data_IF_429536573118
#
_entry.id   IF_429536573118
#
_cell.length_a   1.000
_cell.length_b   1.000
_cell.length_c   1.000
_cell.angle_alpha   90.00
_cell.angle_beta   90.00
_cell.angle_gamma   90.00
#
_symmetry.space_group_name_H-M   'P 1'
#
loop_
_entity.id
_entity.type
_entity.pdbx_description
1 polymer ?
#
# COMPACT_ATOMS: atom_id res chain seq x y z
N UNK A 1 -36.47 22.49 -27.85
CA UNK A 1 -35.02 22.98 -27.28
C UNK A 1 -35.62 22.86 -26.18
N UNK A 2 -34.51 22.22 -25.26
CA UNK A 2 -34.08 22.31 -23.90
C UNK A 2 -33.44 21.00 -23.17
N UNK A 3 -32.26 20.64 -22.89
CA UNK A 3 -31.94 19.56 -23.61
C UNK A 3 -31.98 19.24 -21.64
N UNK A 4 -32.81 18.29 -21.42
CA UNK A 4 -32.71 17.30 -20.37
C UNK A 4 -31.70 16.24 -19.63
N UNK A 5 -30.14 16.99 -20.05
CA UNK A 5 -28.93 15.47 -19.43
C UNK A 5 -29.24 15.97 -17.98
N UNK A 6 -29.19 14.86 -17.47
CA UNK A 6 -29.20 14.55 -15.52
C UNK A 6 -27.40 14.25 -15.62
N UNK A 7 -26.73 14.98 -15.32
CA UNK A 7 -25.36 14.64 -15.20
C UNK A 7 -25.39 13.63 -13.76
N UNK A 8 -25.63 12.79 -14.11
CA UNK A 8 -25.34 11.17 -13.35
C UNK A 8 -24.01 11.56 -12.46
N UNK A 9 -24.05 11.54 -11.45
CA UNK A 9 -23.27 11.48 -10.06
C UNK A 9 -21.88 10.75 -10.56
N UNK A 10 -21.02 11.12 -11.03
CA UNK A 10 -20.01 9.59 -10.97
C UNK A 10 -19.45 9.56 -9.26
N UNK A 11 -20.07 8.57 -9.15
CA UNK A 11 -19.93 7.81 -7.69
C UNK A 11 -18.42 7.19 -8.36
N UNK A 12 -17.07 7.21 -7.87
CA UNK A 12 -15.63 7.00 -8.07
C UNK A 12 -15.91 5.70 -7.05
N UNK A 13 -16.63 4.55 -6.76
CA UNK A 13 -16.11 3.70 -6.15
C UNK A 13 -14.84 3.46 -6.15
N UNK A 14 -14.22 2.90 -4.77
CA UNK A 14 -12.97 2.69 -4.81
C UNK A 14 -11.97 3.34 -4.31
N UNK A 15 -11.91 3.53 -3.07
CA UNK A 15 -10.91 2.43 -2.24
C UNK A 15 -11.44 1.84 -1.06
N UNK A 16 -11.45 0.51 -0.64
CA UNK A 16 -11.50 -0.02 0.60
C UNK A 16 -10.66 0.84 1.39
N UNK A 17 -11.42 1.57 2.30
CA UNK A 17 -10.22 2.58 3.12
C UNK A 17 -10.03 1.59 4.28
N UNK A 18 -8.77 1.08 4.08
CA UNK A 18 -8.08 0.41 5.04
C UNK A 18 -7.44 1.41 5.77
N UNK A 19 -7.50 2.07 7.02
CA UNK A 19 -7.52 3.01 8.00
C UNK A 19 -6.32 3.36 8.05
N UNK A 20 -5.11 2.91 6.95
CA UNK A 20 -3.99 3.05 6.51
C UNK A 20 -3.54 3.43 4.88
N UNK A 21 -3.53 4.06 4.41
CA UNK A 21 -3.35 4.10 2.74
C UNK A 21 -1.62 3.56 2.64
N UNK A 22 -1.27 3.45 1.52
CA UNK A 22 0.25 3.04 1.27
C UNK A 22 1.43 3.79 2.57
N UNK A 23 1.29 5.17 2.68
CA UNK A 23 2.31 5.62 3.43
C UNK A 23 1.95 5.13 4.86
N UNK A 24 1.03 5.36 5.15
CA UNK A 24 0.83 4.21 6.90
C UNK A 24 1.12 2.50 7.04
N UNK A 25 0.98 2.05 6.04
CA UNK A 25 1.67 0.83 5.95
C UNK A 25 2.82 0.42 6.16
N UNK A 26 3.87 1.70 4.67
CA UNK A 26 4.97 1.51 5.02
C UNK A 26 5.99 1.88 6.22
N UNK A 27 5.32 2.94 6.95
CA UNK A 27 5.45 3.63 8.34
C UNK A 27 5.45 2.76 9.30
N UNK A 28 4.86 1.55 9.61
CA UNK A 28 4.37 0.28 9.96
C UNK A 28 5.37 -0.47 9.98
N UNK A 29 5.85 -1.19 8.79
CA UNK A 29 7.04 -1.61 8.55
C UNK A 29 8.44 -1.33 8.78
N UNK A 30 8.76 -0.06 8.77
CA UNK A 30 9.60 0.94 9.22
C UNK A 30 9.82 0.94 11.05
N UNK A 31 8.70 1.14 11.32
CA UNK A 31 8.51 0.92 13.07
C UNK A 31 9.40 -0.45 13.41
N UNK A 32 8.54 -1.43 12.60
CA UNK A 32 8.67 -2.95 12.89
C UNK A 32 10.33 -3.66 12.45
N UNK A 33 10.75 -3.53 11.48
CA UNK A 33 12.05 -3.98 11.38
C UNK A 33 13.17 -3.75 12.45
N UNK A 34 13.44 -2.93 12.78
CA UNK A 34 14.40 -2.39 13.85
C UNK A 34 14.54 -3.70 15.20
N UNK A 35 13.33 -4.36 15.44
CA UNK A 35 12.84 -4.86 16.36
C UNK A 35 12.91 -6.53 15.89
N UNK A 36 12.81 -6.55 14.58
CA UNK A 36 12.08 -7.93 13.71
C UNK A 36 13.53 -8.99 14.17
N UNK A 37 13.06 -10.30 14.36
CA UNK A 37 13.77 -11.36 14.56
C UNK A 37 13.73 -11.92 13.72
N UNK A 38 14.34 -12.01 12.63
CA UNK A 38 14.38 -12.57 10.88
C UNK A 38 15.88 -12.75 10.60
N UNK A 39 15.58 -14.17 9.50
CA UNK A 39 17.14 -14.40 8.89
C UNK A 39 17.64 -12.92 8.40
N UNK A 40 18.81 -12.78 8.23
CA UNK A 40 19.02 -11.58 6.86
C UNK A 40 18.84 -11.96 5.43
N UNK A 41 18.40 -13.41 4.95
CA UNK A 41 17.23 -12.70 3.37
C UNK A 41 16.07 -12.61 3.90
N UNK A 42 15.46 -12.68 4.73
CA UNK A 42 13.96 -12.22 4.81
C UNK A 42 14.44 -10.89 4.99
N UNK A 43 14.88 -10.13 6.35
CA UNK A 43 15.22 -8.97 6.35
C UNK A 43 15.35 -8.17 5.29
N UNK A 44 16.24 -8.66 4.27
CA UNK A 44 16.84 -8.04 2.69
C UNK A 44 15.46 -7.71 1.79
N UNK A 45 14.49 -8.99 1.87
CA UNK A 45 13.12 -9.28 1.24
C UNK A 45 12.17 -8.24 1.34
N UNK A 46 12.58 -7.87 3.10
CA UNK A 46 11.09 -6.86 3.86
C UNK A 46 11.52 -5.44 3.38
N UNK A 47 13.24 -5.40 2.97
CA UNK A 47 13.56 -3.70 2.62
C UNK A 47 13.31 -3.89 0.99
N UNK A 48 13.51 -4.84 0.48
CA UNK A 48 13.35 -4.77 -1.18
C UNK A 48 11.62 -4.44 -1.37
N UNK A 49 10.69 -5.57 -0.65
CA UNK A 49 9.29 -4.87 -0.82
C UNK A 49 8.63 -3.87 -0.49
N UNK A 50 8.99 -3.28 0.20
CA UNK A 50 9.28 -1.74 1.38
C UNK A 50 9.48 -0.53 0.09
N UNK A 51 10.55 -0.88 -0.50
CA UNK A 51 11.21 0.24 -1.18
C UNK A 51 10.42 0.04 -2.46
N UNK A 52 9.66 -1.07 -2.63
CA UNK A 52 9.21 -1.30 -4.39
C UNK A 52 7.50 -1.22 -4.05
N UNK A 53 7.59 -1.18 -2.59
CA UNK A 53 5.84 -0.65 -2.42
C UNK A 53 5.97 0.98 -2.34
N UNK A 54 6.61 1.80 -2.09
CA UNK A 54 7.19 3.14 -2.29
C UNK A 54 7.46 3.59 -3.91
N UNK A 55 7.67 2.92 -4.43
CA UNK A 55 8.06 3.07 -5.71
C UNK A 55 6.46 2.71 -6.74
N UNK A 56 5.97 1.81 -6.11
CA UNK A 56 5.07 1.82 -6.60
C UNK A 56 3.75 2.82 -6.27
N UNK A 57 3.46 3.37 -5.04
CA UNK A 57 2.79 4.69 -4.78
C UNK A 57 3.35 5.45 -5.59
N UNK A 58 4.23 6.12 -5.64
CA UNK A 58 4.92 7.27 -6.22
C UNK A 58 4.44 7.05 -7.74
N UNK A 59 4.50 5.94 -8.59
CA UNK A 59 3.50 5.49 -9.40
C UNK A 59 2.72 5.48 -9.84
N UNK A 60 1.52 5.75 -8.71
CA UNK A 60 0.07 5.59 -8.93
C UNK A 60 -0.41 4.77 -8.56
N UNK A 61 0.45 3.44 -8.63
CA UNK A 61 0.04 1.70 -8.75
C UNK A 61 -0.43 1.66 -7.24
N UNK A 62 -1.68 1.99 -6.74
CA UNK A 62 -1.51 2.36 -5.30
C UNK A 62 -2.23 0.50 -4.85
N UNK A 63 -3.13 -0.01 -5.69
CA UNK A 63 -3.10 -1.76 -5.07
C UNK A 63 -1.91 -2.53 -5.40
N UNK A 64 -1.13 -2.27 -6.17
CA UNK A 64 0.32 -2.91 -6.23
C UNK A 64 1.40 -2.54 -5.33
N UNK A 65 1.04 -1.15 -4.82
CA UNK A 65 1.84 -0.97 -3.68
C UNK A 65 1.34 -1.54 -2.19
N UNK A 66 0.08 -1.75 -2.38
CA UNK A 66 -0.74 -2.32 -0.96
C UNK A 66 -0.35 -3.46 -1.03
N UNK A 67 -0.21 -4.44 -2.23
CA UNK A 67 0.00 -5.94 -2.04
C UNK A 67 1.62 -6.12 -2.10
N UNK A 68 2.11 -5.33 -2.25
CA UNK A 68 3.71 -5.24 -2.17
C UNK A 68 4.16 -5.12 -0.68
N UNK A 69 3.29 -4.14 0.37
CA UNK A 69 3.76 -3.51 1.49
C UNK A 69 3.17 -4.71 2.51
N UNK A 70 1.32 -5.75 2.14
CA UNK A 70 1.40 -6.52 2.51
C UNK A 70 2.16 -7.92 2.75
N UNK A 71 2.84 -7.89 1.63
CA UNK A 71 4.18 -9.44 1.44
C UNK A 71 4.98 -8.60 2.44
N UNK A 72 5.51 -8.10 2.79
CA UNK A 72 6.69 -6.98 3.77
C UNK A 72 6.45 -7.73 5.24
N UNK A 73 5.08 -6.72 5.01
CA UNK A 73 4.73 -7.13 6.91
C UNK A 73 4.16 -8.81 7.14
N UNK A 74 3.37 -9.69 6.06
CA UNK A 74 3.70 -10.85 6.57
C UNK A 74 4.48 -11.45 7.01
N UNK A 75 5.67 -10.69 6.42
CA UNK A 75 7.56 -11.51 6.74
C UNK A 75 7.64 -10.79 8.14
N UNK A 76 6.70 -9.91 8.95
CA UNK A 76 7.22 -8.98 9.68
C UNK A 76 6.74 -9.78 10.80
N UNK A 77 5.70 -10.46 10.41
CA UNK A 77 4.09 -10.99 11.34
C UNK A 77 3.16 -9.69 12.07
N UNK A 78 3.24 -8.62 10.82
CA UNK A 78 2.27 -7.57 11.51
C UNK A 78 1.41 -7.51 10.30
#
# INVERSE_FOLDING_TARGET
MKKTFVMASLMVCSSLAFAHGCPGEMKKIDERMPSAKLSPADMSKVKDLRAKGEQLHKDGKHAESMSTLGEAKKLLGI
#
